data_IF_844767960393
#
_entry.id   IF_844767960393
#
_cell.length_a   1.000
_cell.length_b   1.000
_cell.length_c   1.000
_cell.angle_alpha   90.00
_cell.angle_beta   90.00
_cell.angle_gamma   90.00
#
_symmetry.space_group_name_H-M   'P 1'
#
loop_
_entity.id
_entity.type
_entity.pdbx_description
1 polymer ?
#
# COMPACT_ATOMS: atom_id res chain seq x y z
N UNK A 1 48.44 -28.75 -1.05
CA UNK A 1 47.67 -28.12 -1.24
C UNK A 1 47.16 -26.92 -0.58
N UNK A 2 46.86 -26.29 -1.84
CA UNK A 2 46.82 -25.07 -1.02
C UNK A 2 45.06 -25.24 -0.18
N UNK A 3 44.70 -24.52 1.27
CA UNK A 3 43.28 -24.34 1.56
C UNK A 3 42.81 -23.04 1.59
N UNK A 4 41.63 -22.96 0.41
CA UNK A 4 40.87 -22.06 0.07
C UNK A 4 40.80 -21.53 1.77
N UNK A 5 40.57 -19.45 1.79
CA UNK A 5 40.23 -18.93 3.09
C UNK A 5 38.21 -19.03 2.84
N UNK A 6 37.69 -19.60 3.44
CA UNK A 6 36.01 -19.59 4.33
C UNK A 6 35.94 -18.16 4.18
N UNK A 7 35.03 -17.49 2.99
CA UNK A 7 34.39 -16.05 2.94
C UNK A 7 33.64 -15.55 4.76
N UNK A 8 33.64 -14.62 5.13
CA UNK A 8 32.65 -14.33 5.99
C UNK A 8 31.54 -14.27 5.56
N UNK A 9 30.34 -15.26 6.18
CA UNK A 9 29.31 -14.80 5.82
C UNK A 9 28.30 -13.46 6.53
N UNK A 10 28.00 -12.72 6.02
CA UNK A 10 27.56 -11.54 6.58
C UNK A 10 25.96 -11.72 6.79
N UNK A 11 25.62 -11.46 8.09
CA UNK A 11 24.47 -11.39 8.64
C UNK A 11 23.50 -10.75 7.85
N UNK A 12 22.56 -11.57 6.98
CA UNK A 12 21.04 -10.74 6.39
C UNK A 12 20.51 -10.06 7.63
N UNK A 13 20.82 -9.04 6.70
CA UNK A 13 19.78 -7.56 7.31
C UNK A 13 18.12 -8.79 7.11
N UNK A 14 17.63 -8.50 8.06
CA UNK A 14 16.28 -8.80 7.87
C UNK A 14 15.31 -8.29 6.42
N UNK A 15 15.69 -8.86 5.44
CA UNK A 15 14.72 -8.60 4.14
C UNK A 15 13.42 -8.26 4.07
N UNK A 16 12.77 -7.56 3.06
CA UNK A 16 11.20 -7.32 2.96
C UNK A 16 10.78 -9.01 2.98
N UNK A 17 9.49 -9.12 3.60
CA UNK A 17 9.24 -9.76 2.95
C UNK A 17 7.76 -10.06 2.81
N UNK A 18 7.40 -10.44 1.19
CA UNK A 18 6.41 -10.38 0.44
C UNK A 18 5.06 -11.12 1.68
N UNK A 19 3.58 -10.66 2.07
CA UNK A 19 3.09 -11.45 2.84
C UNK A 19 2.25 -12.29 1.99
N UNK A 20 1.54 -13.29 2.37
CA UNK A 20 0.55 -13.95 1.83
C UNK A 20 -0.80 -13.50 1.57
N UNK A 21 -1.21 -14.11 0.79
CA UNK A 21 -2.54 -14.04 0.19
C UNK A 21 -3.70 -14.32 1.91
N UNK A 22 -3.40 -15.31 2.51
CA UNK A 22 -4.11 -15.66 3.29
C UNK A 22 -3.68 -15.20 4.59
N UNK A 23 -3.04 -13.76 5.03
CA UNK A 23 -2.94 -12.70 5.70
C UNK A 23 -3.59 -11.60 6.07
N UNK A 24 -3.83 -11.61 4.46
CA UNK A 24 -4.42 -10.01 4.30
C UNK A 24 -5.95 -10.12 4.85
N UNK A 25 -6.36 -9.19 5.52
CA UNK A 25 -7.62 -9.11 5.69
C UNK A 25 -8.97 -8.16 4.93
N UNK A 26 -9.97 -7.76 5.16
CA UNK A 26 -10.64 -7.24 4.14
C UNK A 26 -12.12 -6.79 5.51
N UNK A 27 -11.41 -5.23 5.89
CA UNK A 27 -12.17 -4.57 6.92
C UNK A 27 -12.61 -3.07 6.62
N UNK A 28 -13.40 -2.79 7.43
CA UNK A 28 -13.78 -1.48 6.81
C UNK A 28 -12.82 -0.34 7.76
N UNK A 29 -12.84 0.87 6.78
CA UNK A 29 -12.00 1.80 7.34
C UNK A 29 -12.58 2.26 8.49
N UNK A 30 -13.99 2.82 8.68
CA UNK A 30 -14.27 3.50 9.83
C UNK A 30 -14.16 2.71 10.71
N UNK A 31 -14.64 1.51 11.11
CA UNK A 31 -14.46 0.83 12.12
C UNK A 31 -13.05 0.16 12.75
N UNK A 32 -12.25 -0.24 11.97
CA UNK A 32 -10.99 -0.69 12.54
C UNK A 32 -10.03 0.05 11.61
N UNK A 33 -9.87 0.15 10.64
CA UNK A 33 -8.32 0.86 9.89
C UNK A 33 -7.99 1.89 10.12
N UNK A 34 -8.57 3.35 10.55
CA UNK A 34 -8.68 4.59 10.19
C UNK A 34 -8.02 4.44 12.00
N UNK A 35 -8.93 3.98 12.58
CA UNK A 35 -7.73 4.01 14.00
C UNK A 35 -6.33 3.11 14.28
N UNK A 36 -5.84 2.39 13.68
CA UNK A 36 -4.61 1.48 13.11
C UNK A 36 -3.92 2.83 12.33
N UNK A 37 -4.48 3.39 11.15
CA UNK A 37 -3.75 4.26 10.59
C UNK A 37 -3.58 5.41 11.64
N UNK A 38 -3.83 6.12 12.24
CA UNK A 38 -3.79 7.16 13.25
C UNK A 38 -2.80 6.18 14.31
N UNK A 39 -2.83 5.55 14.96
CA UNK A 39 -1.29 4.50 15.79
C UNK A 39 -0.39 4.30 14.91
N UNK A 40 -0.42 3.98 13.95
CA UNK A 40 0.50 3.65 12.83
C UNK A 40 0.63 4.31 11.65
N UNK A 41 0.82 5.43 11.42
CA UNK A 41 0.65 5.85 10.12
C UNK A 41 1.54 5.10 8.79
N UNK A 42 3.07 4.68 9.42
CA UNK A 42 4.26 4.15 8.70
C UNK A 42 3.55 3.06 8.37
N UNK A 43 3.49 2.83 7.05
CA UNK A 43 3.10 1.31 6.14
C UNK A 43 3.63 1.09 5.24
N UNK A 44 3.81 -0.36 4.98
CA UNK A 44 4.55 -0.37 3.73
C UNK A 44 3.09 -0.94 2.63
N UNK A 45 2.95 -0.07 1.27
CA UNK A 45 2.10 -0.53 0.22
C UNK A 45 2.78 -1.64 -0.86
N UNK A 46 2.12 -2.82 -0.64
CA UNK A 46 2.52 -3.90 -1.20
C UNK A 46 1.79 -4.38 -2.77
N UNK A 47 2.21 -3.80 -3.65
CA UNK A 47 1.60 -4.28 -5.28
C UNK A 47 1.88 -5.19 -5.76
N UNK A 48 0.90 -6.34 -5.34
CA UNK A 48 0.79 -8.07 -5.76
C UNK A 48 0.74 -7.92 -6.86
N UNK A 49 0.29 -7.02 -7.80
CA UNK A 49 0.26 -7.70 -9.05
C UNK A 49 1.87 -7.16 -10.13
N UNK A 50 2.64 -6.28 -9.09
CA UNK A 50 3.82 -5.99 -10.01
C UNK A 50 4.79 -6.61 -9.12
N UNK A 51 4.83 -7.24 -7.40
CA UNK A 51 5.74 -8.08 -6.96
C UNK A 51 6.60 -7.01 -6.13
N UNK A 52 5.52 -5.47 -6.01
CA UNK A 52 6.77 -4.47 -5.57
C UNK A 52 6.15 -3.81 -4.24
N UNK A 53 7.34 -3.23 -3.27
CA UNK A 53 6.73 -2.49 -2.31
C UNK A 53 7.43 -1.22 -2.05
N UNK A 54 6.85 0.03 -1.35
CA UNK A 54 7.06 0.85 -0.82
C UNK A 54 6.52 1.83 0.30
N UNK A 55 7.57 2.66 1.10
CA UNK A 55 7.18 2.80 2.42
C UNK A 55 6.26 4.16 2.01
N UNK A 56 5.03 4.14 2.68
CA UNK A 56 4.35 5.80 3.10
C UNK A 56 3.63 6.00 4.16
N UNK A 57 4.31 7.26 4.44
CA UNK A 57 3.58 7.66 5.41
C UNK A 57 1.88 8.48 5.33
N UNK A 58 0.98 8.00 6.51
CA UNK A 58 -0.19 8.32 6.11
C UNK A 58 -0.53 9.55 6.94
N UNK A 59 -0.98 10.55 6.58
CA UNK A 59 -0.73 11.90 7.79
C UNK A 59 -2.51 12.34 8.17
N UNK A 60 -3.16 12.59 6.45
CA UNK A 60 -4.78 13.02 7.56
C UNK A 60 -5.62 11.69 7.11
N UNK A 61 -6.64 11.59 7.72
CA UNK A 61 -7.45 10.40 8.10
C UNK A 61 -9.06 11.12 7.40
N UNK A 62 -9.48 11.48 6.73
CA UNK A 62 -10.81 11.70 6.75
C UNK A 62 -11.58 10.46 6.26
N UNK A 63 -12.33 10.47 4.23
CA UNK A 63 -12.83 10.01 4.24
C UNK A 63 -12.02 8.52 3.68
N UNK A 64 -10.71 8.70 3.65
CA UNK A 64 -9.86 8.03 3.52
C UNK A 64 -8.34 8.49 3.73
N UNK A 65 -6.99 7.48 3.33
CA UNK A 65 -6.23 8.33 4.22
C UNK A 65 -5.16 9.22 2.87
N UNK A 66 -5.02 10.13 3.62
CA UNK A 66 -3.81 11.00 2.33
C UNK A 66 -2.63 10.27 3.19
N UNK A 67 -1.40 9.92 2.10
CA UNK A 67 -0.22 9.60 2.15
C UNK A 67 0.96 10.09 1.36
N UNK A 68 2.12 9.78 1.80
CA UNK A 68 3.43 10.01 0.62
C UNK A 68 4.72 9.27 0.67
N UNK A 69 4.88 8.56 0.08
CA UNK A 69 6.11 8.10 -0.15
C UNK A 69 7.01 8.50 0.61
N UNK A 70 7.97 7.70 1.41
CA UNK A 70 8.87 8.17 2.65
C UNK A 70 10.07 8.73 1.59
N UNK A 71 10.62 8.05 0.71
CA UNK A 71 11.90 8.38 0.05
C UNK A 71 11.72 8.53 -1.37
N UNK A 72 12.12 9.47 -2.58
CA UNK A 72 12.50 9.02 -3.54
C UNK A 72 12.51 7.45 -4.36
N UNK A 73 13.37 7.37 -3.57
CA UNK A 73 13.16 5.41 -4.09
C UNK A 73 12.16 5.10 -4.20
N UNK A 74 11.01 5.26 -2.90
CA UNK A 74 9.57 4.70 -2.86
C UNK A 74 8.84 5.33 -3.61
N UNK A 75 8.37 6.87 -4.17
CA UNK A 75 8.36 7.12 -5.70
C UNK A 75 8.63 6.90 -6.41
N UNK A 76 10.30 6.57 -6.78
CA UNK A 76 10.14 5.42 -8.07
C UNK A 76 9.70 4.50 -8.18
N UNK A 77 9.77 3.50 -7.26
CA UNK A 77 8.99 2.18 -7.25
C UNK A 77 7.73 1.85 -7.25
N UNK A 78 6.71 2.65 -6.58
CA UNK A 78 5.66 3.24 -6.77
C UNK A 78 5.31 3.73 -8.12
N UNK A 79 6.04 4.08 -8.75
CA UNK A 79 5.19 4.58 -10.47
C UNK A 79 5.96 3.63 -11.75
N UNK A 80 7.09 3.02 -10.74
CA UNK A 80 7.14 2.16 -12.09
C UNK A 80 6.39 0.86 -11.88
N UNK A 81 5.30 0.75 -10.43
CA UNK A 81 4.79 -0.17 -10.57
C UNK A 81 3.23 0.21 -10.83
N UNK A 82 2.67 1.30 -11.10
CA UNK A 82 1.61 2.19 -10.99
C UNK A 82 1.74 2.91 -12.22
N UNK A 83 2.74 3.27 -13.36
CA UNK A 83 3.05 4.47 -14.01
C UNK A 83 3.07 5.58 -13.25
N UNK A 84 3.72 6.90 -14.10
CA UNK A 84 3.75 7.70 -13.52
C UNK A 84 2.86 8.82 -13.57
N UNK A 85 2.33 9.27 -12.31
CA UNK A 85 1.07 10.91 -12.25
C UNK A 85 -0.24 9.94 -12.84
N UNK A 86 -0.23 9.04 -12.55
CA UNK A 86 -1.77 7.75 -12.80
C UNK A 86 -2.65 7.96 -11.64
N UNK A 87 -4.04 7.89 -12.41
CA UNK A 87 -5.01 8.37 -11.16
C UNK A 87 -5.99 7.15 -11.15
N UNK A 88 -5.58 6.11 -12.03
CA UNK A 88 -5.71 4.81 -12.20
C UNK A 88 -6.32 3.86 -11.08
N UNK A 89 -6.76 3.13 -10.32
CA UNK A 89 -7.18 2.94 -8.50
C UNK A 89 -6.18 1.57 -8.78
N UNK A 90 -5.43 1.36 -8.13
CA UNK A 90 -4.70 0.04 -8.24
C UNK A 90 -4.69 -0.42 -6.86
N UNK A 91 -5.12 -1.83 -6.83
CA UNK A 91 -5.64 -2.59 -5.65
C UNK A 91 -4.30 -3.22 -4.84
N UNK A 92 -4.17 -2.78 -4.05
CA UNK A 92 -2.53 -3.22 -3.20
C UNK A 92 -3.04 -3.67 -1.73
N UNK A 93 -2.36 -4.47 -1.18
CA UNK A 93 -2.24 -5.20 0.23
C UNK A 93 -0.73 -4.32 1.19
N UNK A 94 -1.85 -3.03 2.36
CA UNK A 94 -1.14 -2.43 3.25
C UNK A 94 -1.05 -3.19 4.39
N UNK A 95 0.63 -2.93 4.73
CA UNK A 95 0.88 -3.71 5.74
C UNK A 95 1.31 -2.54 6.89
N UNK A 96 0.82 -2.84 8.09
CA UNK A 96 1.11 -1.91 8.82
C UNK A 96 1.98 -2.47 9.90
N UNK A 97 2.99 -1.81 10.83
CA UNK A 97 3.46 -1.85 11.70
C UNK A 97 3.46 -2.98 12.56
N UNK A 98 2.26 -3.37 12.92
CA UNK A 98 2.23 -4.59 13.50
C UNK A 98 2.01 -5.90 13.19
N UNK A 99 2.19 -5.74 12.21
CA UNK A 99 2.20 -7.07 10.96
C UNK A 99 0.74 -7.58 10.45
N UNK A 100 -0.39 -6.52 10.93
CA UNK A 100 -0.95 -6.64 9.97
C UNK A 100 -1.26 -6.23 8.82
N UNK A 101 -1.81 -7.15 7.65
CA UNK A 101 -2.02 -7.09 6.76
C UNK A 101 -3.59 -6.62 6.11
N UNK A 102 -3.65 -5.32 5.33
CA UNK A 102 -5.52 -5.15 5.08
C UNK A 102 -5.54 -4.67 3.64
N UNK A 103 -6.32 -5.20 2.81
CA UNK A 103 -6.67 -4.97 1.54
C UNK A 103 -6.67 -3.51 1.28
N UNK A 104 -6.93 -2.83 0.61
CA UNK A 104 -6.91 -1.31 0.16
C UNK A 104 -6.93 -1.22 -1.71
N UNK A 105 -6.73 0.39 -1.95
CA UNK A 105 -6.06 0.73 -3.39
C UNK A 105 -5.68 2.03 -2.80
N UNK A 106 -4.91 2.46 -4.28
CA UNK A 106 -4.41 3.93 -4.57
C UNK A 106 -3.77 4.18 -5.73
N UNK A 107 -3.38 5.51 -5.87
CA UNK A 107 -2.64 5.99 -7.05
C UNK A 107 -1.33 6.41 -7.61
N UNK A 108 -0.91 7.04 -8.17
CA UNK A 108 0.74 7.72 -8.34
C UNK A 108 0.59 9.00 -8.78
N UNK A 109 -0.55 9.39 -8.65
CA UNK A 109 -0.88 10.78 -9.00
C UNK A 109 -0.59 11.33 -7.49
N UNK A 110 0.28 12.28 -7.35
CA UNK A 110 0.35 13.30 -6.49
C UNK A 110 -0.54 14.18 -6.86
N UNK A 111 -1.32 14.90 -5.39
CA UNK A 111 -1.53 16.37 -5.51
C UNK A 111 -1.78 16.63 -4.46
N UNK A 112 -2.55 18.22 -4.44
CA UNK A 112 -2.69 18.85 -3.73
C UNK A 112 -1.46 19.39 -2.48
N UNK A 113 -1.93 19.52 -0.89
CA UNK A 113 -0.77 19.02 -0.01
C UNK A 113 0.18 18.36 -0.05
N UNK A 114 1.48 19.16 0.11
CA UNK A 114 3.07 18.61 -0.50
C UNK A 114 3.70 18.49 1.22
N UNK A 115 3.83 17.50 1.84
CA UNK A 115 4.67 17.66 3.36
C UNK A 115 6.24 17.77 3.05
N UNK A 116 6.34 16.67 2.00
CA UNK A 116 7.73 15.80 1.73
C UNK A 116 8.27 16.01 0.48
N UNK A 117 8.87 17.12 -0.03
CA UNK A 117 9.15 17.75 -1.30
C UNK A 117 10.57 16.91 -1.64
N UNK A 118 10.98 16.29 -0.74
CA UNK A 118 12.51 15.22 -0.51
C UNK A 118 11.59 13.87 -1.61
N UNK A 119 11.10 13.32 -1.21
CA UNK A 119 10.32 12.70 -1.92
C UNK A 119 10.45 11.88 -3.43
N UNK A 120 10.33 13.09 -4.02
CA UNK A 120 10.22 13.38 -5.38
C UNK A 120 8.89 13.11 -6.11
N UNK A 121 7.41 13.32 -5.50
CA UNK A 121 6.08 13.63 -5.22
C UNK A 121 5.78 14.69 -5.23
N UNK A 122 5.20 15.82 -6.15
CA UNK A 122 4.63 16.71 -5.66
C UNK A 122 2.97 16.58 -5.00
N UNK A 123 3.31 16.89 -3.71
CA UNK A 123 1.72 16.54 -3.13
C UNK A 123 1.45 15.23 -2.65
N UNK A 124 0.66 14.59 -2.45
CA UNK A 124 0.15 13.30 -1.66
C UNK A 124 -0.38 12.48 -2.69
N UNK A 125 -0.62 10.52 -2.26
CA UNK A 125 -1.48 10.21 -3.21
C UNK A 125 -2.98 9.47 -2.16
N UNK A 126 -3.77 9.51 -2.49
CA UNK A 126 -5.17 8.80 -1.77
C UNK A 126 -4.58 7.20 -1.45
N UNK A 127 -5.11 6.69 -0.65
CA UNK A 127 -4.98 5.15 0.27
C UNK A 127 -6.74 4.83 0.83
N UNK A 128 -7.10 4.48 0.01
CA UNK A 128 -8.83 4.03 0.03
C UNK A 128 -8.72 2.70 0.82
N UNK A 129 -9.52 2.26 1.83
CA UNK A 129 -9.90 0.92 2.15
C UNK A 129 -11.23 0.91 2.44
N UNK A 130 -11.69 -0.56 2.43
CA UNK A 130 -12.95 -0.91 2.32
C UNK A 130 -14.03 -0.10 3.19
N UNK A 131 -14.62 0.28 2.31
CA UNK A 131 -16.11 0.84 3.27
C UNK A 131 -17.09 0.79 2.59
N UNK A 132 -18.47 1.27 3.18
CA UNK A 132 -19.76 0.41 2.65
C UNK A 132 -20.17 1.66 1.39
N UNK A 133 -20.68 0.69 -0.12
CA UNK A 133 -20.69 1.82 -1.06
C UNK A 133 -21.76 2.78 -1.27
N UNK A 134 -22.83 2.27 -0.64
CA UNK A 134 -23.07 3.98 -0.39
C UNK A 134 -22.57 5.09 0.46
N UNK A 135 -21.66 5.08 1.28
CA UNK A 135 -20.68 5.81 1.95
C UNK A 135 -19.87 6.17 0.75
N UNK A 136 -19.10 5.03 0.30
CA UNK A 136 -18.37 4.94 -1.17
C UNK A 136 -19.27 6.17 -2.31
N UNK A 137 -20.46 5.84 -2.44
CA UNK A 137 -20.85 6.84 -3.61
C UNK A 137 -21.32 8.18 -3.19
N UNK A 138 -21.70 8.26 -1.82
CA UNK A 138 -21.94 9.61 -1.45
C UNK A 138 -20.69 10.58 -1.44
N UNK A 139 -19.36 10.15 -1.31
CA UNK A 139 -18.54 10.49 -1.64
C UNK A 139 -17.97 11.33 -3.12
N UNK A 140 -18.46 10.62 -4.14
CA UNK A 140 -18.12 10.67 -5.66
C UNK A 140 -17.95 9.19 -6.30
N UNK A 141 -17.37 9.19 -7.81
CA UNK A 141 -17.21 8.70 -8.45
C UNK A 141 -15.63 7.84 -8.62
N UNK A 142 -15.28 8.90 -7.64
CA UNK A 142 -13.40 8.50 -7.79
C UNK A 142 -13.65 7.68 -6.68
N UNK A 143 -14.18 7.80 -5.30
CA UNK A 143 -14.34 6.75 -4.39
C UNK A 143 -15.02 5.12 -4.91
N UNK A 144 -16.07 5.51 -5.90
CA UNK A 144 -16.70 4.38 -5.81
C UNK A 144 -15.71 3.37 -6.78
N UNK A 145 -14.60 4.01 -7.42
CA UNK A 145 -14.10 3.45 -8.71
C UNK A 145 -12.68 2.69 -7.77
N UNK A 146 -12.27 3.66 -6.48
CA UNK A 146 -10.98 2.63 -5.64
C UNK A 146 -12.22 1.32 -5.05
N UNK A 147 -13.18 1.88 -4.35
CA UNK A 147 -14.16 1.03 -3.85
C UNK A 147 -14.44 -0.52 -4.91
N UNK A 148 -14.41 -0.20 -6.01
CA UNK A 148 -14.79 -1.58 -7.25
C UNK A 148 -12.97 -1.93 -7.37
N UNK A 149 -12.14 -0.89 -7.63
CA UNK A 149 -10.59 -1.62 -7.42
C UNK A 149 -10.40 -2.51 -6.00
N UNK A 150 -10.83 -2.46 -4.77
CA UNK A 150 -10.85 -3.20 -3.48
C UNK A 150 -11.34 -3.97 -4.11
N UNK A 151 -12.91 -4.24 -4.34
CA UNK A 151 -13.55 -5.70 -4.15
C UNK A 151 -12.81 -6.31 -5.18
N UNK A 152 -12.59 -5.98 -6.42
CA UNK A 152 -11.58 -7.11 -7.19
C UNK A 152 -10.32 -7.18 -6.85
N UNK A 153 -9.52 -6.80 -5.90
CA UNK A 153 -8.47 -7.28 -5.65
C UNK A 153 -8.61 -8.10 -4.24
N UNK A 154 -9.89 -8.01 -3.75
CA UNK A 154 -10.12 -8.66 -2.87
C UNK A 154 -10.53 -10.36 -3.40
N UNK A 155 -11.31 -10.20 -4.50
CA UNK A 155 -11.62 -11.52 -4.79
C UNK A 155 -10.52 -11.80 -5.66
N UNK A 156 -9.19 -11.46 -6.18
CA UNK A 156 -7.93 -11.97 -6.42
C UNK A 156 -7.49 -12.69 -5.74
N UNK A 157 -7.58 -11.80 -4.51
CA UNK A 157 -6.62 -12.31 -2.89
C UNK A 157 -7.01 -13.42 -2.63
N UNK A 158 -8.63 -13.83 -2.65
CA UNK A 158 -8.81 -15.14 -2.28
C UNK A 158 -9.45 -16.18 -3.13
N UNK A 159 -9.06 -15.82 -4.72
CA UNK A 159 -8.66 -17.20 -5.31
C UNK A 159 -7.07 -17.83 -4.95
N UNK A 160 -6.27 -16.72 -5.04
CA UNK A 160 -4.97 -17.48 -4.39
C UNK A 160 -4.68 -17.74 -3.00
N UNK A 161 -6.11 -17.62 -1.87
CA UNK A 161 -5.91 -18.54 -0.65
C UNK A 161 -6.46 -19.95 -1.17
N UNK A 162 -7.29 -20.23 -1.91
CA UNK A 162 -7.97 -21.31 -2.27
C UNK A 162 -7.16 -22.30 -3.27
N UNK A 163 -6.52 -21.35 -4.03
CA UNK A 163 -5.22 -22.41 -5.25
C UNK A 163 -4.06 -22.92 -4.38
N UNK A 164 -3.58 -22.94 -3.14
CA UNK A 164 -3.02 -23.44 -2.24
C UNK A 164 -3.99 -24.58 -1.26
#
# INVERSE_FOLDING_TARGET
>A
VPVSPTAPTLPTTPGFSAPRAAEVRFAQWTTEIKARARSMPNVIIYDFASDSHYNVHMFSLGAHADGEPVTKEDTATMNAALGTNNWTPRPVWVMFSDGRVYMGSTHSRGHEVDHNAGNNLTGHICIHFPRDVAEAAATGPYAVSHQNAILSGWDYTQLKVRAR
#
